data_IF_215630927041
#
_entry.id   IF_215630927041
#
_cell.length_a   1.000
_cell.length_b   1.000
_cell.length_c   1.000
_cell.angle_alpha   90.00
_cell.angle_beta   90.00
_cell.angle_gamma   90.00
#
_symmetry.space_group_name_H-M   'P 1'
#
loop_
_entity.id
_entity.type
_entity.pdbx_description
1 polymer ?
#
# COMPACT_ATOMS: atom_id res chain seq x y z
N UNK A 1 -4.77 -9.43 -5.33
CA UNK A 1 -5.72 -10.06 -4.25
C UNK A 1 -6.51 -9.18 -3.65
N UNK A 2 -6.36 -7.73 -3.31
CA UNK A 2 -6.85 -7.00 -2.34
C UNK A 2 -8.72 -6.61 -2.91
N UNK A 3 -8.61 -7.08 -3.74
CA UNK A 3 -10.17 -7.12 -4.16
C UNK A 3 -10.74 -8.41 -3.79
N UNK A 4 -10.11 -9.16 -3.47
CA UNK A 4 -10.54 -10.92 -2.66
C UNK A 4 -10.83 -10.25 -1.37
N UNK A 5 -10.53 -9.47 -0.17
CA UNK A 5 -10.68 -8.97 1.05
C UNK A 5 -12.38 -8.50 0.92
N UNK A 6 -12.83 -9.22 1.91
CA UNK A 6 -14.40 -8.65 1.82
C UNK A 6 -14.50 -7.64 2.47
N UNK A 7 -13.56 -6.95 3.44
CA UNK A 7 -14.00 -6.02 3.72
C UNK A 7 -14.10 -4.98 2.81
N UNK A 8 -12.71 -4.63 2.17
CA UNK A 8 -12.53 -4.01 0.97
C UNK A 8 -13.63 -4.21 -0.24
N UNK A 9 -14.46 -4.76 -0.50
CA UNK A 9 -15.61 -5.17 -1.00
C UNK A 9 -16.80 -4.62 -0.39
N UNK A 10 -16.83 -4.97 0.61
CA UNK A 10 -18.39 -4.14 1.45
C UNK A 10 -17.84 -2.69 1.37
N UNK A 11 -16.81 -2.35 1.57
CA UNK A 11 -16.76 -0.91 2.31
C UNK A 11 -16.66 0.12 0.83
N UNK A 12 -15.90 -0.40 -0.18
CA UNK A 12 -14.87 0.44 -1.52
C UNK A 12 -16.02 -0.15 -2.73
N UNK A 13 -16.25 -1.37 -2.82
CA UNK A 13 -16.17 -1.80 -4.13
C UNK A 13 -18.24 -2.24 -4.11
N UNK A 14 -18.82 -2.06 -3.21
CA UNK A 14 -20.12 -3.04 -3.02
C UNK A 14 -20.99 -1.67 -3.74
N UNK A 15 -22.00 -2.69 -5.05
CA UNK A 15 -21.65 -4.23 -5.25
C UNK A 15 -20.79 -3.82 -6.99
N UNK A 16 -20.25 -3.21 -6.93
CA UNK A 16 -19.67 -2.56 -7.72
C UNK A 16 -17.97 -2.37 -8.32
N UNK A 17 -17.40 -2.66 -7.35
CA UNK A 17 -15.81 -2.24 -7.50
C UNK A 17 -15.63 -0.98 -8.13
N UNK A 18 -14.19 -0.67 -8.34
CA UNK A 18 -13.88 0.54 -8.81
C UNK A 18 -13.81 0.75 -9.96
N UNK A 19 -14.45 0.24 -10.86
CA UNK A 19 -14.76 0.30 -12.03
C UNK A 19 -16.33 0.12 -12.23
N UNK A 20 -16.87 -0.07 -11.39
CA UNK A 20 -18.57 -0.09 -11.37
C UNK A 20 -18.74 -1.10 -11.36
N UNK A 21 -20.71 -1.60 -11.36
CA UNK A 21 -20.94 -3.10 -11.29
C UNK A 21 -20.75 -4.15 -12.31
N UNK A 22 -20.88 -3.21 -13.65
CA UNK A 22 -20.60 -4.04 -15.04
C UNK A 22 -19.19 -4.62 -15.01
N UNK A 23 -18.10 -4.60 -14.50
CA UNK A 23 -16.49 -4.75 -14.23
C UNK A 23 -16.07 -4.79 -13.36
N UNK A 24 -16.83 -6.09 -12.29
CA UNK A 24 -16.67 -6.68 -11.01
C UNK A 24 -15.22 -7.45 -10.98
N UNK A 25 -14.43 -7.31 -9.95
CA UNK A 25 -13.13 -7.80 -10.08
C UNK A 25 -13.22 -9.67 -10.30
N UNK A 26 -14.59 -10.11 -9.78
CA UNK A 26 -15.11 -11.70 -10.09
C UNK A 26 -14.77 -12.06 -11.68
N UNK A 27 -15.49 -11.40 -12.03
CA UNK A 27 -15.83 -11.48 -13.30
C UNK A 27 -14.96 -11.21 -14.61
N UNK A 28 -14.20 -10.16 -14.52
CA UNK A 28 -12.95 -9.82 -14.84
C UNK A 28 -11.93 -8.92 -14.45
N UNK A 29 -10.88 -10.03 -14.24
CA UNK A 29 -9.76 -10.25 -12.95
C UNK A 29 -8.70 -9.58 -14.23
N UNK A 30 -8.75 -9.63 -15.59
CA UNK A 30 -7.97 -9.49 -16.37
C UNK A 30 -7.97 -7.63 -16.38
N UNK A 31 -9.01 -6.97 -16.42
CA UNK A 31 -9.45 -5.39 -16.02
C UNK A 31 -8.47 -4.95 -14.95
N UNK A 32 -8.66 -5.26 -13.87
CA UNK A 32 -7.94 -5.48 -12.56
C UNK A 32 -6.50 -5.77 -12.89
N UNK A 33 -6.28 -6.78 -13.10
CA UNK A 33 -4.42 -6.94 -13.25
C UNK A 33 -4.45 -5.96 -14.29
N UNK A 34 -4.82 -5.52 -15.22
CA UNK A 34 -4.03 -4.45 -16.30
C UNK A 34 -4.09 -2.81 -15.59
N UNK A 35 -4.80 -2.72 -14.19
CA UNK A 35 -4.96 -1.54 -13.53
C UNK A 35 -3.87 -1.33 -12.48
N UNK A 36 -3.71 -2.27 -11.54
CA UNK A 36 -3.24 -2.64 -10.52
C UNK A 36 -1.34 -2.55 -10.38
N UNK A 37 -0.89 -1.99 -9.81
CA UNK A 37 0.42 -1.49 -9.66
C UNK A 37 1.15 -2.62 -9.43
N UNK A 38 0.82 -3.60 -8.93
CA UNK A 38 2.19 -4.98 -8.82
C UNK A 38 2.03 -5.83 -10.01
N UNK A 39 1.34 -5.66 -11.32
CA UNK A 39 1.32 -6.56 -12.05
C UNK A 39 1.84 -5.43 -13.35
N UNK A 40 2.16 -4.47 -13.19
CA UNK A 40 2.63 -3.03 -14.12
C UNK A 40 4.46 -2.61 -13.88
N UNK A 41 4.81 -3.15 -13.01
CA UNK A 41 5.84 -2.88 -12.75
C UNK A 41 7.14 -3.77 -13.80
N UNK A 42 7.58 -2.76 -14.58
CA UNK A 42 8.89 -2.86 -15.69
C UNK A 42 9.84 -3.30 -14.86
N UNK A 43 10.58 -4.28 -15.57
CA UNK A 43 12.02 -4.71 -15.08
C UNK A 43 13.07 -3.31 -15.40
N UNK A 44 14.18 -3.35 -14.43
CA UNK A 44 15.04 -2.05 -14.59
C UNK A 44 15.44 -2.00 -15.43
N UNK A 45 15.80 -3.01 -16.31
CA UNK A 45 16.77 -3.07 -18.06
C UNK A 45 15.63 -2.15 -18.67
N UNK A 46 14.39 -2.40 -18.42
CA UNK A 46 13.30 -1.85 -19.44
C UNK A 46 12.93 -0.37 -19.37
N UNK A 47 12.56 -0.04 -17.65
CA UNK A 47 12.80 1.02 -17.46
C UNK A 47 12.81 1.16 -16.03
N UNK A 48 13.92 2.26 -15.43
CA UNK A 48 14.47 2.20 -14.05
C UNK A 48 13.03 3.35 -13.12
N UNK A 49 12.01 2.64 -12.46
CA UNK A 49 11.02 3.84 -11.71
C UNK A 49 11.25 4.80 -10.93
N UNK A 50 11.16 5.61 -10.58
CA UNK A 50 11.49 6.29 -9.08
C UNK A 50 12.07 5.68 -8.07
N UNK A 51 13.07 5.99 -6.97
CA UNK A 51 12.85 5.59 -6.09
C UNK A 51 11.72 5.17 -5.23
N UNK A 52 11.19 4.35 -4.53
CA UNK A 52 9.94 4.00 -3.83
C UNK A 52 10.21 3.94 -2.31
N UNK A 53 9.54 4.79 -0.98
CA UNK A 53 9.31 4.61 -0.09
C UNK A 53 8.06 3.65 0.33
N UNK A 54 8.41 2.35 1.25
CA UNK A 54 6.82 1.65 1.24
C UNK A 54 6.79 1.86 2.39
N UNK A 55 5.35 2.11 3.00
CA UNK A 55 5.30 2.10 4.52
C UNK A 55 4.00 0.78 4.75
N UNK A 56 4.75 0.23 5.86
CA UNK A 56 2.78 -0.44 6.78
C UNK A 56 2.77 -0.16 8.41
N UNK A 57 1.56 -0.62 8.16
CA UNK A 57 1.55 -0.71 10.15
C UNK A 57 1.18 -1.83 10.51
N UNK A 58 1.61 -2.75 11.64
CA UNK A 58 1.49 -4.07 11.48
C UNK A 58 -0.12 -5.02 12.18
N UNK A 59 -0.84 -3.49 12.35
CA UNK A 59 -2.44 -3.61 12.98
C UNK A 59 -3.00 -3.43 11.96
N UNK A 60 -2.98 -3.17 10.81
CA UNK A 60 -3.31 -2.59 9.54
C UNK A 60 -4.47 -3.12 8.87
N UNK A 61 -5.80 -3.11 9.47
CA UNK A 61 -6.92 -3.98 8.92
C UNK A 61 -7.22 -3.99 7.29
N UNK A 62 -6.90 -2.32 6.90
CA UNK A 62 -7.10 -1.98 5.71
C UNK A 62 -6.23 -2.21 4.95
N UNK A 63 -4.97 -1.72 4.60
CA UNK A 63 -4.14 -2.15 4.21
C UNK A 63 -2.98 -3.09 4.56
N UNK A 64 -3.57 -4.55 4.46
CA UNK A 64 -2.81 -5.15 5.47
C UNK A 64 -1.04 -5.67 5.03
N UNK A 65 -0.36 -5.66 6.09
CA UNK A 65 1.45 -5.88 5.40
C UNK A 65 1.28 -6.47 4.53
N UNK A 66 0.76 -7.92 4.50
CA UNK A 66 1.28 -8.86 3.42
C UNK A 66 1.01 -8.38 1.90
N UNK A 67 -0.09 -7.44 1.85
CA UNK A 67 0.28 -6.72 1.02
C UNK A 67 1.14 -5.72 0.32
N UNK A 68 1.60 -5.57 1.06
CA UNK A 68 2.51 -3.89 0.96
C UNK A 68 3.90 -5.13 0.46
N UNK A 69 4.13 -5.82 1.55
CA UNK A 69 5.26 -6.66 1.19
C UNK A 69 5.30 -7.71 -0.08
N UNK A 70 3.76 -7.90 -0.72
CA UNK A 70 3.85 -8.94 -1.85
C UNK A 70 3.82 -7.67 -2.99
N UNK A 71 4.00 -6.07 -3.21
CA UNK A 71 4.42 -5.38 -3.89
C UNK A 71 6.15 -5.29 -3.67
N UNK A 72 6.46 -5.24 -2.99
CA UNK A 72 8.02 -4.45 -2.30
C UNK A 72 8.73 -6.06 -2.81
N UNK A 73 8.58 -7.48 -2.70
CA UNK A 73 8.82 -8.43 -3.19
C UNK A 73 8.80 -8.19 -4.93
N UNK A 74 7.41 -7.61 -5.24
CA UNK A 74 7.58 -7.66 -6.87
C UNK A 74 8.33 -6.55 -7.36
N UNK A 75 8.75 -5.39 -6.67
CA UNK A 75 9.54 -4.46 -6.90
C UNK A 75 10.79 -5.03 -7.09
N UNK A 76 11.54 -5.74 -6.12
CA UNK A 76 12.89 -6.79 -5.45
C UNK A 76 12.90 -7.72 -7.02
N UNK A 77 12.07 -8.27 -7.34
CA UNK A 77 12.05 -9.59 -8.59
C UNK A 77 12.60 -8.78 -9.53
N UNK A 78 12.02 -7.38 -9.82
CA UNK A 78 12.23 -6.36 -11.30
C UNK A 78 13.57 -5.75 -10.59
N UNK A 79 14.48 -5.45 -10.05
CA UNK A 79 15.34 -4.97 -9.69
C UNK A 79 14.98 -3.59 -9.28
N UNK A 80 13.79 -3.05 -8.98
CA UNK A 80 13.35 -1.87 -9.00
C UNK A 80 14.07 -1.39 -7.38
N UNK A 81 14.23 0.10 -7.67
CA UNK A 81 15.10 -0.03 -5.71
C UNK A 81 13.89 0.60 -5.23
N UNK A 82 13.67 0.30 -3.64
CA UNK A 82 13.07 0.55 -2.56
C UNK A 82 13.57 0.58 -1.44
N UNK A 83 12.96 1.58 -0.19
CA UNK A 83 12.91 1.03 1.11
C UNK A 83 11.42 0.41 1.53
N UNK A 84 11.29 -0.36 2.38
CA UNK A 84 10.41 -0.94 2.99
C UNK A 84 10.32 -0.60 4.80
N UNK A 85 9.60 0.28 5.41
CA UNK A 85 9.39 0.61 6.79
C UNK A 85 8.20 -0.03 7.26
N UNK A 86 8.29 -0.63 8.32
CA UNK A 86 7.03 -1.60 9.18
C UNK A 86 7.08 -0.81 10.35
N UNK A 87 5.88 0.10 10.48
CA UNK A 87 5.63 0.28 12.04
C UNK A 87 4.89 -0.59 13.24
N UNK A 88 5.53 -1.39 14.19
CA UNK A 88 5.48 -2.15 14.62
C UNK A 88 4.31 -1.61 15.88
N UNK A 89 2.90 -2.68 16.03
CA UNK A 89 1.66 -2.28 16.32
C UNK A 89 0.76 -0.89 15.94
N UNK A 90 1.17 -0.31 14.95
CA UNK A 90 0.24 0.42 14.29
C UNK A 90 -0.83 -0.24 13.76
N UNK A 91 -2.36 0.74 13.80
CA UNK A 91 -3.01 0.35 12.82
C UNK A 91 -3.08 1.37 11.78
N UNK A 92 -4.14 1.35 10.95
CA UNK A 92 -4.11 2.27 9.40
C UNK A 92 -4.13 3.56 10.00
N UNK A 93 -3.82 4.81 9.07
CA UNK A 93 -3.82 5.91 9.27
C UNK A 93 -2.78 6.59 10.33
N UNK A 94 -1.38 6.10 10.76
CA UNK A 94 -0.83 6.24 11.93
C UNK A 94 0.25 7.50 11.73
N UNK A 95 -0.53 8.32 10.52
CA UNK A 95 0.14 9.51 10.63
C UNK A 95 -0.99 10.45 11.42
N UNK A 96 -2.70 10.00 11.60
CA UNK A 96 -3.07 10.80 12.05
C UNK A 96 -3.58 10.83 13.94
N UNK A 97 -3.80 11.72 14.40
CA UNK A 97 -3.54 11.65 15.81
C UNK A 97 -5.29 12.29 15.95
N UNK A 98 -6.10 10.89 17.11
CA UNK A 98 -6.93 10.74 17.29
C UNK A 98 -7.63 9.49 17.46
N UNK A 99 -8.97 9.27 18.16
CA UNK A 99 -9.31 7.85 18.39
C UNK A 99 -10.57 7.42 17.10
N UNK A 100 -9.97 7.35 15.85
CA UNK A 100 -10.88 6.55 15.03
C UNK A 100 -11.13 5.26 15.20
N UNK A 101 -12.39 4.69 14.11
CA UNK A 101 -12.32 3.09 14.14
C UNK A 101 -11.14 2.71 13.55
N UNK A 102 -10.17 3.24 12.85
CA UNK A 102 -8.99 2.78 11.94
C UNK A 102 -7.69 3.60 12.58
N UNK A 103 -7.53 4.46 13.64
CA UNK A 103 -6.78 5.01 14.01
C UNK A 103 -6.72 4.81 15.70
N UNK A 104 -5.92 5.13 16.64
CA UNK A 104 -5.53 4.77 18.10
C UNK A 104 -4.10 5.07 18.01
N UNK A 105 -3.87 6.38 17.06
CA UNK A 105 -2.11 6.39 16.69
C UNK A 105 -1.70 7.38 17.76
N UNK A 106 -0.38 7.96 18.86
CA UNK A 106 -0.61 8.99 19.22
C UNK A 106 0.74 9.93 17.65
N UNK A 107 0.60 11.28 17.45
CA UNK A 107 1.31 11.70 16.57
C UNK A 107 2.82 11.61 16.84
N UNK A 108 2.69 12.19 18.67
CA UNK A 108 4.19 12.51 18.71
C UNK A 108 5.31 10.99 18.50
N UNK A 109 4.20 10.04 19.29
CA UNK A 109 5.07 8.23 19.38
C UNK A 109 5.06 7.86 18.02
N UNK A 110 4.01 8.51 16.66
CA UNK A 110 3.70 7.65 15.70
C UNK A 110 4.14 8.21 14.28
N UNK A 111 3.38 9.43 14.54
CA UNK A 111 3.40 10.27 13.21
C UNK A 111 4.74 10.92 12.92
N UNK A 112 5.67 11.29 14.34
CA UNK A 112 6.45 11.85 13.88
C UNK A 112 7.52 11.26 13.85
N UNK A 113 7.83 9.93 14.07
CA UNK A 113 9.14 9.43 13.77
C UNK A 113 8.59 8.50 12.46
N UNK A 114 7.48 8.35 11.82
CA UNK A 114 7.14 8.44 10.22
C UNK A 114 7.65 9.37 9.56
N UNK A 115 7.38 10.59 9.97
CA UNK A 115 7.80 11.51 8.99
C UNK A 115 9.32 11.99 8.75
N UNK A 116 10.16 11.56 9.59
CA UNK A 116 11.35 11.82 10.13
C UNK A 116 11.78 10.06 8.89
N UNK A 117 11.28 9.24 8.63
CA UNK A 117 11.70 8.68 7.48
C UNK A 117 11.25 8.98 6.43
N UNK A 118 10.28 9.81 6.09
CA UNK A 118 9.83 9.79 5.18
C UNK A 118 11.19 10.96 4.58
N UNK A 119 11.36 12.07 5.03
CA UNK A 119 12.33 12.93 5.30
C UNK A 119 13.68 12.55 4.85
N UNK A 120 14.66 11.52 5.72
CA UNK A 120 15.20 10.71 5.57
C UNK A 120 15.54 10.05 3.87
N UNK A 121 14.73 9.23 3.30
CA UNK A 121 14.25 9.13 2.36
C UNK A 121 14.22 10.04 1.55
N UNK A 122 13.50 10.83 1.22
CA UNK A 122 13.68 12.57 0.40
C UNK A 122 14.93 12.62 0.46
N UNK A 123 15.91 13.16 1.59
CA UNK A 123 16.99 13.81 1.37
C UNK A 123 17.94 12.91 0.66
N UNK A 124 17.68 11.37 0.84
CA UNK A 124 18.91 10.34 0.14
C UNK A 124 18.36 10.69 -1.11
N UNK A 125 17.59 10.72 -2.19
CA UNK A 125 16.89 10.52 -3.30
C UNK A 125 16.46 11.29 -4.34
N UNK A 126 16.71 12.98 -3.51
CA UNK A 126 16.30 14.63 -4.20
C UNK A 126 17.56 15.12 -3.84
#
# INVERSE_FOLDING_TARGET
ETYKNIFWWLAFSKPRGVLGKKFNPVDHPEIYKAISPIYNIPDVSQRKLPPQLLTSATKDRISPVKMIKQYANALKDKNQEFEYWEHLNRNHAYLDSGKTIYAGNDFKKDGIPALKVMMNFFDKHL
#
